data_IF_776279725918
#
_entry.id   IF_776279725918
#
_cell.length_a   1.000
_cell.length_b   1.000
_cell.length_c   1.000
_cell.angle_alpha   90.00
_cell.angle_beta   90.00
_cell.angle_gamma   90.00
#
_symmetry.space_group_name_H-M   'P 1'
#
loop_
_entity.id
_entity.type
_entity.pdbx_description
1 polymer ?
#
# COMPACT_ATOMS: atom_id res chain seq x y z
N UNK A 1 -14.44 5.80 -0.33
CA UNK A 1 -13.11 4.60 -0.35
C UNK A 1 -12.36 5.42 0.83
N UNK A 2 -11.87 4.45 2.38
CA UNK A 2 -11.16 4.24 3.26
C UNK A 2 -10.10 4.80 3.16
N UNK A 3 -9.35 5.72 4.06
CA UNK A 3 -8.29 6.42 3.91
C UNK A 3 -7.89 6.52 5.75
N UNK A 4 -6.50 5.87 5.54
CA UNK A 4 -5.55 6.29 6.59
C UNK A 4 -4.39 6.54 6.84
N UNK A 5 -4.25 7.03 7.81
CA UNK A 5 -2.44 8.11 8.37
C UNK A 5 -1.77 6.66 8.91
N UNK A 6 -0.79 6.68 8.52
CA UNK A 6 0.36 5.61 9.39
C UNK A 6 1.86 6.48 9.78
N UNK A 7 2.51 6.03 10.83
CA UNK A 7 3.73 6.65 10.74
C UNK A 7 4.61 5.69 11.15
N UNK A 8 5.59 5.78 9.64
CA UNK A 8 6.45 3.93 9.44
C UNK A 8 7.68 4.75 8.87
N UNK A 9 8.53 4.25 8.94
CA UNK A 9 10.14 4.89 9.06
C UNK A 9 10.57 6.16 8.85
N UNK A 10 9.96 6.94 9.84
CA UNK A 10 10.37 8.32 10.21
C UNK A 10 9.53 9.16 9.45
N UNK A 11 8.88 8.96 8.72
CA UNK A 11 7.61 9.35 7.90
C UNK A 11 6.54 8.84 7.66
N UNK A 12 5.39 10.17 7.47
CA UNK A 12 3.83 9.85 7.52
C UNK A 12 3.61 9.46 6.34
N UNK A 13 2.62 8.54 6.11
CA UNK A 13 2.38 7.84 4.96
C UNK A 13 0.69 7.98 4.64
N UNK A 14 -0.02 7.62 4.33
CA UNK A 14 -1.27 7.78 3.56
C UNK A 14 -1.63 6.66 2.93
N UNK A 15 -2.14 6.27 3.71
CA UNK A 15 -2.95 4.81 3.26
C UNK A 15 -3.82 4.97 2.43
N UNK A 16 -4.49 4.01 1.32
CA UNK A 16 -6.12 4.00 0.64
C UNK A 16 -5.90 2.74 -0.12
N UNK A 17 -7.02 2.65 -0.18
CA UNK A 17 -7.06 1.16 -1.43
C UNK A 17 -7.37 1.11 -2.35
N UNK A 18 -6.61 0.69 -3.15
CA UNK A 18 -6.30 0.59 -4.51
C UNK A 18 -6.92 -0.41 -5.07
N UNK A 19 -8.58 0.28 -5.93
CA UNK A 19 -8.87 -0.59 -6.15
C UNK A 19 -8.23 -1.54 -7.23
N UNK A 20 -7.04 -1.84 -7.84
CA UNK A 20 -6.27 -2.74 -8.83
C UNK A 20 -6.25 -3.89 -8.49
N UNK A 21 -7.42 -4.91 -8.56
CA UNK A 21 -7.49 -6.18 -8.08
C UNK A 21 -6.31 -6.99 -8.71
N UNK A 22 -5.44 -7.43 -8.48
CA UNK A 22 -4.79 -8.43 -9.61
C UNK A 22 -5.48 -9.65 -9.76
N UNK A 23 -5.91 -9.88 -10.50
CA UNK A 23 -6.52 -10.96 -11.48
C UNK A 23 -5.75 -12.34 -10.74
N UNK A 24 -5.09 -13.14 -9.90
CA UNK A 24 -4.81 -14.59 -9.27
C UNK A 24 -5.16 -14.35 -8.32
N UNK A 25 -5.59 -13.77 -7.43
CA UNK A 25 -6.23 -13.71 -6.14
C UNK A 25 -7.48 -13.06 -5.55
N UNK A 26 -8.59 -13.83 -5.57
CA UNK A 26 -10.15 -13.52 -5.18
C UNK A 26 -10.14 -12.43 -4.07
N UNK A 27 -9.37 -13.06 -2.92
CA UNK A 27 -9.52 -12.19 -1.64
C UNK A 27 -7.99 -10.89 -1.13
N UNK A 28 -6.90 -10.68 -2.50
CA UNK A 28 -6.37 -9.93 -2.04
C UNK A 28 -6.81 -8.43 -2.72
N UNK A 29 -6.38 -7.05 -1.79
CA UNK A 29 -6.53 -5.73 -2.49
C UNK A 29 -5.33 -5.02 -2.25
N UNK A 30 -5.45 -4.47 -3.12
CA UNK A 30 -3.74 -3.75 -2.97
C UNK A 30 -3.81 -2.23 -2.27
N UNK A 31 -3.06 -2.20 -1.46
CA UNK A 31 -2.99 -0.67 -0.29
C UNK A 31 -1.87 0.10 -1.41
N UNK A 32 -2.08 1.71 -1.46
CA UNK A 32 -1.66 2.36 -2.04
C UNK A 32 -1.06 2.94 -0.38
N UNK A 33 0.06 3.04 -0.54
CA UNK A 33 1.42 3.72 0.40
C UNK A 33 1.72 5.47 -0.24
N UNK A 34 1.41 6.23 0.12
CA UNK A 34 1.61 7.58 -0.59
C UNK A 34 1.82 8.48 0.63
N UNK A 35 3.35 9.16 0.34
CA UNK A 35 4.23 10.20 0.91
C UNK A 35 4.63 11.34 0.38
N UNK A 36 4.60 12.61 0.70
CA UNK A 36 4.97 13.53 -0.09
C UNK A 36 6.84 13.54 0.47
N UNK A 37 7.59 13.60 -0.63
CA UNK A 37 9.19 13.65 -0.38
C UNK A 37 9.25 14.54 -1.35
N UNK A 38 10.27 15.65 -0.85
CA UNK A 38 11.42 17.01 -1.53
C UNK A 38 10.76 16.60 -2.87
N UNK A 39 9.56 17.71 -3.61
CA UNK A 39 9.48 17.74 -5.01
C UNK A 39 8.59 16.47 -5.77
N UNK A 40 7.83 16.14 -5.31
CA UNK A 40 7.21 14.58 -5.52
C UNK A 40 6.24 13.91 -4.46
N UNK A 41 5.27 12.85 -5.25
CA UNK A 41 5.03 11.60 -4.42
C UNK A 41 5.47 10.34 -4.53
N UNK A 42 6.25 10.20 -3.28
CA UNK A 42 6.54 8.56 -3.07
C UNK A 42 5.30 7.36 -2.88
N UNK A 43 4.97 7.00 -4.28
CA UNK A 43 4.32 5.67 -3.54
C UNK A 43 5.18 4.33 -4.00
N UNK A 44 3.84 3.24 -2.74
CA UNK A 44 4.46 1.84 -3.11
C UNK A 44 3.14 1.43 -2.84
N UNK A 45 3.24 -0.05 -3.06
CA UNK A 45 2.37 -0.86 -3.30
C UNK A 45 2.45 -1.75 -2.47
N UNK A 46 1.39 -2.39 -1.68
CA UNK A 46 1.53 -3.48 -0.51
C UNK A 46 -0.07 -4.45 -1.15
N UNK A 47 0.28 -5.86 -0.52
CA UNK A 47 -1.07 -6.44 -0.43
C UNK A 47 -1.62 -6.92 0.61
N UNK A 48 -2.61 -6.70 0.78
CA UNK A 48 -3.71 -6.51 1.75
C UNK A 48 -4.55 -7.54 1.54
N UNK A 49 -4.42 -8.88 2.76
CA UNK A 49 -5.70 -9.84 2.40
C UNK A 49 -6.57 -10.05 3.95
N UNK A 50 -7.58 -9.60 3.64
CA UNK A 50 -8.54 -9.69 5.02
C UNK A 50 -8.93 -10.99 5.44
N UNK A 51 -7.86 -11.63 6.21
CA UNK A 51 -7.95 -13.00 6.40
C UNK A 51 -9.60 -13.24 7.25
N UNK A 52 -10.72 -13.64 6.38
CA UNK A 52 -11.99 -14.09 7.58
C UNK A 52 -12.63 -12.77 7.47
N UNK A 53 -12.35 -11.97 6.70
CA UNK A 53 -13.45 -10.27 7.16
C UNK A 53 -14.69 -10.62 5.75
N UNK A 54 -15.43 -10.39 5.90
CA UNK A 54 -16.82 -10.08 5.35
C UNK A 54 -16.39 -9.14 3.98
N UNK A 55 -15.99 -8.02 4.51
CA UNK A 55 -15.52 -6.86 3.41
C UNK A 55 -14.04 -6.12 4.13
N UNK A 56 -13.34 -5.62 2.77
CA UNK A 56 -12.28 -5.74 2.95
C UNK A 56 -11.91 -4.20 3.43
N UNK A 57 -12.98 -2.86 2.98
CA UNK A 57 -13.06 -1.72 3.45
C UNK A 57 -13.02 -1.98 4.78
N UNK A 58 -13.78 -2.47 5.88
CA UNK A 58 -13.95 -2.95 7.03
C UNK A 58 -12.94 -3.38 7.89
N UNK A 59 -12.05 -4.47 7.33
CA UNK A 59 -10.86 -5.04 7.53
C UNK A 59 -9.89 -3.99 7.55
N UNK A 60 -9.88 -2.86 6.70
CA UNK A 60 -8.94 -1.87 6.31
C UNK A 60 -9.16 -0.56 7.63
N UNK A 61 -10.38 0.03 7.60
CA UNK A 61 -10.57 0.30 8.71
C UNK A 61 -10.37 0.74 9.95
N UNK A 62 -9.88 -0.87 10.42
CA UNK A 62 -10.30 -1.53 11.73
C UNK A 62 -8.82 -1.68 11.59
N UNK A 63 -7.63 -1.90 10.57
CA UNK A 63 -6.27 -2.27 10.37
C UNK A 63 -5.41 -1.04 11.52
N UNK A 64 -4.50 -1.64 12.67
CA UNK A 64 -4.29 -0.40 13.08
C UNK A 64 -2.39 -0.33 12.54
N UNK A 65 -2.08 0.80 13.18
CA UNK A 65 -0.40 1.05 12.59
C UNK A 65 0.44 0.77 12.32
N UNK A 66 0.53 -0.14 13.00
CA UNK A 66 1.64 -1.53 13.44
C UNK A 66 1.15 -2.95 12.44
N UNK A 67 0.18 -2.92 11.79
CA UNK A 67 -0.47 -3.62 10.57
C UNK A 67 0.08 -2.82 9.33
N UNK A 68 -0.01 -1.77 8.86
CA UNK A 68 -0.19 -0.80 8.24
C UNK A 68 1.74 -0.04 8.34
N UNK A 69 2.11 -0.72 8.76
CA UNK A 69 3.38 -0.14 9.24
C UNK A 69 4.28 -1.83 8.81
N UNK A 70 3.62 -2.20 9.40
CA UNK A 70 4.12 -3.92 8.46
C UNK A 70 4.00 -4.43 7.29
N UNK A 71 3.07 -3.83 6.46
CA UNK A 71 2.66 -4.18 5.12
C UNK A 71 3.02 -3.33 4.27
N UNK A 72 3.70 -1.92 4.96
CA UNK A 72 4.38 -0.76 4.14
C UNK A 72 6.10 -1.57 4.00
N UNK A 73 6.61 -2.24 5.11
CA UNK A 73 7.95 -2.90 5.41
C UNK A 73 7.92 -3.82 3.71
N UNK A 74 7.24 -4.27 3.69
CA UNK A 74 7.09 -5.72 2.81
C UNK A 74 6.21 -5.16 1.49
N UNK A 75 6.43 -3.55 1.41
CA UNK A 75 5.56 -2.60 0.43
C UNK A 75 6.74 -2.26 -0.75
N UNK A 76 6.49 -2.84 -1.92
CA UNK A 76 7.60 -2.36 -2.86
C UNK A 76 7.42 -1.32 -3.53
N UNK A 77 8.31 -0.50 -4.01
CA UNK A 77 8.74 0.95 -4.55
C UNK A 77 7.56 0.51 -5.99
N UNK A 78 6.73 1.66 -6.50
CA UNK A 78 6.16 1.33 -7.94
C UNK A 78 6.89 1.07 -8.89
N UNK A 79 8.41 1.00 -9.19
CA UNK A 79 8.79 0.59 -10.37
C UNK A 79 9.54 -0.86 -10.45
N UNK A 80 9.31 -1.26 -9.10
CA UNK A 80 9.58 -3.19 -9.07
C UNK A 80 8.06 -3.44 -9.31
N UNK A 81 7.13 -3.00 -10.07
CA UNK A 81 6.02 -3.58 -10.82
C UNK A 81 6.54 -4.22 -12.27
N UNK A 82 6.35 -5.17 -12.80
CA UNK A 82 7.06 -5.48 -14.16
C UNK A 82 6.37 -4.08 -15.19
N UNK A 83 5.70 -3.64 -14.83
CA UNK A 83 4.80 -2.50 -15.70
C UNK A 83 5.17 -1.25 -15.88
N UNK A 84 6.57 -0.50 -15.18
CA UNK A 84 7.19 -0.03 -14.54
C UNK A 84 8.76 0.29 -14.59
N UNK A 85 9.63 -0.42 -15.88
CA UNK A 85 10.48 -0.20 -15.72
C UNK A 85 11.31 0.94 -16.46
N UNK A 86 12.11 1.72 -15.51
CA UNK A 86 13.41 2.34 -16.31
C UNK A 86 14.04 2.38 -14.46
N UNK A 87 15.03 1.70 -14.50
CA UNK A 87 16.19 2.01 -13.29
C UNK A 87 17.11 3.45 -13.61
N UNK A 88 17.53 4.00 -12.84
CA UNK A 88 18.49 5.04 -13.40
C UNK A 88 19.58 4.57 -13.06
N UNK A 89 20.56 4.37 -14.25
CA UNK A 89 21.81 4.15 -14.65
C UNK A 89 22.75 5.45 -14.94
N UNK A 90 23.93 5.05 -14.37
CA UNK A 90 24.79 5.70 -14.80
C UNK A 90 25.14 7.27 -14.16
#
# INVERSE_FOLDING_TARGET
MPRLVTDADGATWEVALSGRHTQYVRDEISLEFSRTRDGGIERRYARFSPRGAKSAERAFEQASDRLLARLLATAGPAWTAPEGGVAPGG
#
